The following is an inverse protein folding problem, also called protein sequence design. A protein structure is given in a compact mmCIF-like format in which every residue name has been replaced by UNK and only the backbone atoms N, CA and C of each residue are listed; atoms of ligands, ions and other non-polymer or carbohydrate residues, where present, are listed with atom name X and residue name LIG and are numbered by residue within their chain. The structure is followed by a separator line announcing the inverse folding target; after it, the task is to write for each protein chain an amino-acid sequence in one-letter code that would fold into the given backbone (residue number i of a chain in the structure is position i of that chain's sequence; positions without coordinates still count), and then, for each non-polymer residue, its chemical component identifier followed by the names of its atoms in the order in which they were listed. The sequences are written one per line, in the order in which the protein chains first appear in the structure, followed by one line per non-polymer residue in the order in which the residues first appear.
data_IF_092092596972
#
_entry.id   IF_092092596972
#
_cell.length_a   1.000
_cell.length_b   1.000
_cell.length_c   1.000
_cell.angle_alpha   90.00
_cell.angle_beta   90.00
_cell.angle_gamma   90.00
#
_symmetry.space_group_name_H-M   'P 1'
#
loop_
_entity.id
_entity.type
_entity.pdbx_description
1 polymer ?
#
# COMPACT_ATOMS: atom_id res chain seq x y z
N UNK A 1 -2.39 38.15 -3.45
CA UNK A 1 -2.76 37.06 -4.76
C UNK A 1 -1.33 36.84 -5.72
N UNK A 2 -0.87 36.22 -5.40
CA UNK A 2 0.46 36.23 -6.67
C UNK A 2 0.20 35.15 -7.32
N UNK A 3 -0.29 35.16 -8.59
CA UNK A 3 -0.51 34.13 -9.34
C UNK A 3 1.05 33.92 -9.96
N UNK A 4 1.02 32.15 -9.57
CA UNK A 4 2.26 31.76 -10.27
C UNK A 4 2.25 31.92 -11.40
N UNK A 5 3.50 32.37 -12.21
CA UNK A 5 3.51 32.95 -13.73
C UNK A 5 3.07 31.66 -14.52
N UNK A 6 3.18 30.53 -14.14
CA UNK A 6 3.10 29.13 -14.98
C UNK A 6 1.54 29.36 -15.17
N UNK A 7 0.79 29.63 -13.99
CA UNK A 7 -0.76 29.72 -13.89
C UNK A 7 -1.50 30.69 -15.21
N UNK A 8 -0.61 31.80 -15.70
CA UNK A 8 -0.93 32.76 -16.16
C UNK A 8 -0.45 32.38 -17.40
N UNK A 9 0.53 31.52 -18.12
CA UNK A 9 1.48 32.15 -19.50
C UNK A 9 0.72 30.45 -20.20
N UNK A 10 0.06 29.57 -18.71
CA UNK A 10 -0.63 27.77 -19.66
C UNK A 10 -1.92 28.82 -20.03
N UNK A 11 -2.55 29.39 -19.31
CA UNK A 11 -3.64 29.24 -19.75
C UNK A 11 -4.60 30.04 -21.23
N UNK A 12 -3.51 30.80 -21.62
CA UNK A 12 -3.25 31.58 -23.05
C UNK A 12 -3.49 30.00 -24.33
N UNK A 13 -3.49 29.18 -23.97
CA UNK A 13 -3.01 28.52 -24.77
C UNK A 13 -3.23 26.71 -25.58
N UNK A 14 -4.55 26.51 -24.38
CA UNK A 14 -4.93 25.44 -24.19
C UNK A 14 -6.45 24.90 -24.39
N UNK A 15 -6.81 25.71 -25.72
CA UNK A 15 -8.64 25.46 -26.08
C UNK A 15 -8.66 23.85 -27.06
N UNK A 16 -9.49 22.92 -26.84
CA UNK A 16 -9.48 21.81 -27.42
C UNK A 16 -11.03 22.09 -28.00
N UNK A 17 -11.09 21.36 -29.23
CA UNK A 17 -12.05 21.45 -30.79
C UNK A 17 -13.50 21.53 -29.79
N UNK A 18 -13.67 21.10 -28.75
CA UNK A 18 -15.09 20.95 -28.00
C UNK A 18 -15.79 22.51 -27.45
N UNK A 19 -14.81 23.59 -27.33
CA UNK A 19 -14.96 24.96 -26.58
C UNK A 19 -14.76 24.69 -24.74
N UNK A 20 -14.54 23.26 -24.33
CA UNK A 20 -14.03 23.07 -23.07
C UNK A 20 -12.41 23.35 -22.93
N UNK A 21 -12.02 23.43 -21.63
CA UNK A 21 -10.58 23.47 -21.75
C UNK A 21 -9.99 21.96 -21.38
N UNK A 22 -9.11 21.57 -21.33
CA UNK A 22 -8.32 20.70 -20.57
C UNK A 22 -8.37 20.35 -19.50
N UNK A 23 -8.08 21.77 -18.75
CA UNK A 23 -8.71 21.49 -17.55
C UNK A 23 -9.79 20.63 -17.07
N UNK A 24 -10.69 21.91 -17.76
CA UNK A 24 -12.06 20.91 -17.57
C UNK A 24 -13.08 19.76 -17.67
N UNK A 25 -11.89 19.02 -18.87
CA UNK A 25 -11.95 17.72 -19.15
C UNK A 25 -11.19 16.78 -17.99
N UNK A 26 -10.78 17.40 -17.49
CA UNK A 26 -9.41 16.04 -16.64
C UNK A 26 -10.01 16.75 -15.07
N UNK A 27 -10.62 17.84 -14.65
CA UNK A 27 -11.21 17.92 -13.03
C UNK A 27 -12.07 17.04 -12.97
N UNK A 28 -12.53 16.07 -13.40
CA UNK A 28 -13.46 14.85 -12.67
C UNK A 28 -12.60 13.65 -12.68
N UNK A 29 -11.87 13.26 -13.41
CA UNK A 29 -10.65 12.05 -13.48
C UNK A 29 -9.82 12.51 -12.30
N UNK A 30 -9.31 13.97 -12.45
CA UNK A 30 -8.18 14.06 -11.17
C UNK A 30 -8.91 14.19 -10.08
N UNK A 31 -9.99 14.66 -9.63
CA UNK A 31 -10.71 15.14 -8.59
C UNK A 31 -10.72 13.59 -7.31
N UNK A 32 -11.34 11.91 -8.63
CA UNK A 32 -11.17 10.80 -8.39
C UNK A 32 -10.32 10.27 -7.25
N UNK A 33 -8.95 10.63 -7.96
CA UNK A 33 -7.92 10.04 -7.39
C UNK A 33 -6.87 11.30 -6.41
N UNK A 34 -7.43 11.79 -5.92
CA UNK A 34 -6.46 12.94 -5.28
C UNK A 34 -5.60 12.79 -4.31
N UNK A 35 -4.32 13.28 -4.26
CA UNK A 35 -3.55 12.72 -3.38
C UNK A 35 -3.72 13.36 -2.00
N UNK A 36 -3.42 12.79 -0.98
CA UNK A 36 -3.76 13.29 0.46
C UNK A 36 -2.74 13.01 0.97
N UNK A 37 -1.48 12.82 1.11
CA UNK A 37 -0.47 12.86 1.53
C UNK A 37 -0.03 11.32 2.27
N UNK A 38 -1.65 10.52 1.95
CA UNK A 38 -1.61 9.15 2.64
C UNK A 38 -1.43 7.89 2.08
N UNK A 39 -1.50 8.54 0.43
CA UNK A 39 -1.51 7.26 -0.54
C UNK A 39 0.26 7.46 -0.78
N UNK A 40 0.24 6.42 -1.35
CA UNK A 40 1.57 6.07 -1.83
C UNK A 40 2.31 6.82 -3.16
N UNK A 41 3.41 8.15 -2.49
CA UNK A 41 3.24 8.96 -3.99
C UNK A 41 3.61 8.30 -5.54
N UNK A 42 4.40 7.31 -5.46
CA UNK A 42 4.53 5.97 -6.43
C UNK A 42 3.53 6.14 -7.09
N UNK A 43 2.79 5.23 -6.78
CA UNK A 43 1.45 5.00 -7.05
C UNK A 43 -0.10 5.95 -7.83
N UNK A 44 0.37 7.28 -6.96
CA UNK A 44 -0.56 8.44 -7.46
C UNK A 44 0.29 8.90 -9.04
N UNK A 45 1.51 8.89 -9.05
CA UNK A 45 2.49 9.21 -10.01
C UNK A 45 2.13 7.95 -11.40
N UNK A 46 1.82 7.05 -11.19
CA UNK A 46 1.91 5.48 -12.04
C UNK A 46 -0.04 6.09 -12.57
N UNK A 47 -0.71 6.25 -11.55
CA UNK A 47 -2.17 6.59 -11.85
C UNK A 47 -2.10 7.64 -12.96
N UNK A 48 -1.83 8.93 -12.44
CA UNK A 48 -1.55 9.96 -12.99
C UNK A 48 -0.99 10.10 -13.99
N UNK A 49 -0.07 9.30 -14.43
CA UNK A 49 0.63 9.15 -15.66
C UNK A 49 -0.46 8.24 -16.77
N UNK A 50 -0.87 7.10 -16.27
CA UNK A 50 -2.11 6.49 -17.70
C UNK A 50 -3.11 7.58 -17.61
N UNK A 51 -3.49 7.98 -17.04
CA UNK A 51 -4.45 9.07 -17.24
C UNK A 51 -4.10 10.03 -18.56
N UNK A 52 -2.53 10.64 -18.07
CA UNK A 52 -2.06 11.84 -18.50
C UNK A 52 -1.47 11.06 -19.97
N UNK A 53 -1.49 10.02 -20.08
CA UNK A 53 -0.77 9.43 -21.30
C UNK A 53 -2.48 9.13 -22.28
N UNK A 54 -3.24 9.66 -21.97
CA UNK A 54 -4.94 9.35 -22.81
C UNK A 54 -4.94 10.61 -23.80
N UNK A 55 -4.45 11.69 -23.53
CA UNK A 55 -4.46 12.78 -23.51
C UNK A 55 -2.86 12.77 -24.88
N UNK A 56 -3.60 13.14 -26.09
CA UNK A 56 -2.81 13.39 -27.48
C UNK A 56 -3.49 14.97 -27.76
N UNK A 57 -2.39 15.86 -27.94
CA UNK A 57 -2.63 16.95 -28.36
C UNK A 57 -1.63 17.38 -29.59
N UNK A 58 -1.53 17.14 -31.07
CA UNK A 58 -0.29 17.51 -31.94
C UNK A 58 0.66 18.80 -31.33
N UNK A 59 -0.24 19.62 -30.83
CA UNK A 59 1.25 21.07 -31.09
C UNK A 59 1.88 21.07 -29.17
N UNK A 60 1.23 20.11 -28.53
CA UNK A 60 1.25 20.32 -26.83
C UNK A 60 1.69 18.91 -26.68
N UNK A 61 3.50 18.64 -26.10
CA UNK A 61 4.07 17.94 -25.57
C UNK A 61 3.24 17.17 -24.70
N UNK A 62 3.37 16.45 -24.06
CA UNK A 62 2.82 15.21 -23.06
C UNK A 62 2.90 16.10 -21.67
N UNK A 63 4.95 16.52 -21.96
CA UNK A 63 5.24 16.60 -20.61
C UNK A 63 4.76 18.12 -20.07
N UNK A 64 4.24 19.03 -20.90
CA UNK A 64 3.71 20.34 -20.43
C UNK A 64 2.01 20.03 -20.32
N UNK A 65 1.73 18.88 -20.98
CA UNK A 65 0.03 18.58 -20.20
C UNK A 65 -0.33 18.14 -19.06
N UNK A 66 0.80 17.17 -18.35
CA UNK A 66 1.45 16.41 -17.42
C UNK A 66 1.65 17.76 -16.15
N UNK A 67 2.48 18.84 -16.86
CA UNK A 67 2.88 20.12 -15.62
C UNK A 67 1.46 20.66 -15.41
N UNK A 68 1.00 21.32 -16.41
CA UNK A 68 -0.65 22.11 -16.60
C UNK A 68 -1.24 21.20 -15.41
N UNK A 69 -1.57 19.46 -15.58
CA UNK A 69 -2.46 19.18 -14.70
C UNK A 69 -2.15 18.61 -13.61
N UNK A 70 -0.96 18.24 -13.00
CA UNK A 70 -0.57 17.80 -11.93
C UNK A 70 -1.26 18.66 -10.48
N UNK A 71 -0.75 20.04 -10.48
CA UNK A 71 -2.10 20.57 -9.83
C UNK A 71 -2.82 20.24 -9.32
N UNK A 72 -4.33 19.85 -10.05
CA UNK A 72 -5.39 19.29 -10.01
C UNK A 72 -5.43 18.20 -9.50
N UNK A 73 -3.93 17.44 -9.24
CA UNK A 73 -4.04 15.94 -8.69
C UNK A 73 -3.99 16.08 -7.45
N UNK A 74 -4.03 17.60 -6.77
CA UNK A 74 -3.58 17.22 -5.33
C UNK A 74 -4.49 18.19 -4.81
N UNK A 75 -4.35 17.34 -2.81
CA UNK A 75 -5.83 18.26 -1.99
C UNK A 75 -4.86 18.76 -0.80
N UNK A 76 -5.52 19.56 -0.17
CA UNK A 76 -5.07 20.43 1.41
C UNK A 76 -3.68 20.82 1.27
N UNK A 77 -3.08 20.25 2.08
CA UNK A 77 -1.67 20.55 2.29
C UNK A 77 -0.67 20.65 1.25
N UNK A 78 -1.09 19.31 0.67
CA UNK A 78 0.23 19.00 -0.57
C UNK A 78 -0.10 19.66 -1.84
N UNK A 79 -1.41 20.94 -1.93
CA UNK A 79 -1.52 21.17 -3.16
C UNK A 79 -0.44 22.73 -2.61
N UNK A 80 -0.70 23.59 -1.40
CA UNK A 80 -0.23 23.96 -0.64
C UNK A 80 1.41 24.25 -0.54
N UNK A 81 1.81 23.17 -0.54
CA UNK A 81 3.25 22.76 -0.61
C UNK A 81 4.03 22.88 -2.37
N UNK A 82 2.89 22.34 -3.34
CA UNK A 82 3.43 22.75 -4.63
C UNK A 82 3.70 24.14 -4.94
N UNK A 83 2.77 25.10 -4.09
CA UNK A 83 1.91 26.50 -4.42
C UNK A 83 3.58 27.49 -4.08
N UNK A 84 3.94 26.54 -2.58
CA UNK A 84 5.52 27.55 -1.88
C UNK A 84 6.66 27.20 -2.57
N UNK A 85 6.84 26.35 -3.41
CA UNK A 85 7.78 26.12 -4.31
C UNK A 85 8.76 27.34 -4.74
N UNK A 86 9.68 27.40 -4.88
CA UNK A 86 10.65 28.86 -5.27
C UNK A 86 10.18 29.06 -6.96
N UNK A 87 10.03 30.29 -7.51
CA UNK A 87 10.18 31.22 -8.68
C UNK A 87 11.05 29.59 -9.34
N UNK A 88 11.16 29.49 -10.66
CA UNK A 88 11.73 28.52 -11.57
C UNK A 88 12.27 27.51 -10.86
N UNK A 89 11.90 26.77 -9.88
CA UNK A 89 12.65 25.51 -9.53
C UNK A 89 11.71 24.42 -10.18
N UNK A 90 10.93 24.24 -10.36
CA UNK A 90 10.09 23.85 -11.52
C UNK A 90 9.74 23.98 -12.83
N UNK A 91 10.80 23.37 -14.38
CA UNK A 91 10.73 23.78 -15.12
C UNK A 91 10.55 22.60 -15.91
N UNK A 92 10.41 21.42 -15.84
CA UNK A 92 10.28 20.14 -16.45
C UNK A 92 9.52 19.29 -16.06
N UNK A 93 9.05 17.93 -16.00
CA UNK A 93 8.13 16.98 -15.90
C UNK A 93 9.27 16.61 -14.75
N UNK A 94 10.89 15.86 -14.75
CA UNK A 94 11.74 15.54 -13.91
C UNK A 94 11.82 16.32 -12.92
N UNK A 95 12.26 17.45 -12.63
CA UNK A 95 11.62 18.53 -11.61
C UNK A 95 10.99 18.38 -10.85
N UNK A 96 9.62 18.21 -11.31
CA UNK A 96 8.54 18.29 -10.66
C UNK A 96 8.06 16.78 -9.75
N UNK A 97 8.52 15.88 -10.45
CA UNK A 97 8.83 14.84 -10.36
C UNK A 97 9.66 14.03 -8.80
N UNK A 98 10.89 15.08 -8.81
CA UNK A 98 12.00 14.42 -8.43
C UNK A 98 11.54 15.73 -6.82
N UNK A 99 11.15 16.87 -6.90
CA UNK A 99 10.78 17.74 -5.65
C UNK A 99 9.45 16.95 -5.10
N UNK A 100 8.45 15.84 -5.68
CA UNK A 100 7.15 15.67 -5.06
C UNK A 100 7.99 14.00 -4.82
N UNK A 101 8.70 13.33 -4.88
CA UNK A 101 8.83 12.40 -4.68
C UNK A 101 10.36 12.51 -3.31
N UNK A 102 10.78 13.47 -3.58
CA UNK A 102 11.53 13.85 -2.18
C UNK A 102 11.06 14.56 -0.79
N UNK A 103 10.12 14.99 -1.30
CA UNK A 103 8.60 15.51 -0.52
C UNK A 103 7.97 14.35 0.13
N UNK A 104 7.48 13.66 -0.18
CA UNK A 104 6.31 12.61 0.11
C UNK A 104 6.93 11.21 0.05
N UNK A 105 7.78 10.76 -0.26
CA UNK A 105 9.00 9.35 -0.07
C UNK A 105 10.22 9.16 -0.20
N UNK A 106 11.46 10.60 0.31
CA UNK A 106 12.04 10.81 0.54
C UNK A 106 12.94 9.37 0.68
N UNK A 107 13.97 9.60 0.01
CA UNK A 107 15.35 8.48 -0.31
C UNK A 107 15.79 7.51 0.93
N UNK A 108 15.68 8.70 2.14
CA UNK A 108 15.92 8.32 3.71
C UNK A 108 14.95 7.47 4.07
N UNK A 109 13.47 7.51 3.52
CA UNK A 109 12.77 6.36 4.21
C UNK A 109 13.09 5.04 2.98
N UNK A 110 13.00 5.32 1.66
CA UNK A 110 13.54 4.10 1.15
C UNK A 110 14.51 3.35 1.86
N UNK A 111 15.79 4.09 2.58
CA UNK A 111 16.90 3.32 3.00
C UNK A 111 16.40 2.95 4.29
N UNK A 112 15.52 3.38 4.93
CA UNK A 112 14.70 2.95 6.42
C UNK A 112 13.87 1.59 6.28
N UNK A 113 13.40 1.84 5.22
CA UNK A 113 12.20 0.61 5.16
C UNK A 113 13.07 -0.93 4.76
N UNK A 114 14.34 -0.38 3.87
CA UNK A 114 15.52 -1.58 2.94
C UNK A 114 15.67 -2.40 4.07
N UNK A 115 16.23 -1.52 5.07
CA UNK A 115 16.87 -1.72 6.39
C UNK A 115 16.09 -2.59 7.37
N UNK A 116 14.76 -2.05 6.66
CA UNK A 116 13.43 -2.64 8.58
C UNK A 116 13.87 -4.23 7.40
N UNK A 117 12.92 -4.50 6.15
CA UNK A 117 13.29 -5.59 5.32
C UNK A 117 14.58 -6.24 5.76
N UNK A 118 15.58 -6.13 5.83
CA UNK A 118 16.95 -7.10 5.66
C UNK A 118 16.89 -7.12 7.36
N UNK A 119 16.58 -6.00 8.28
CA UNK A 119 17.07 -7.07 9.61
C UNK A 119 15.85 -7.53 10.20
N UNK A 120 14.83 -8.02 9.04
CA UNK A 120 13.60 -8.51 9.86
C UNK A 120 13.76 -9.65 10.49
N UNK A 121 13.18 -9.36 12.27
CA UNK A 121 13.10 -10.49 13.09
C UNK A 121 11.63 -10.21 13.83
N UNK A 122 11.46 -11.70 13.72
CA UNK A 122 10.22 -11.82 14.39
C UNK A 122 10.09 -11.59 15.95
N UNK A 123 9.32 -10.88 16.13
CA UNK A 123 9.22 -10.57 17.84
C UNK A 123 8.91 -11.60 18.98
N UNK A 124 9.12 -11.80 20.03
CA UNK A 124 8.86 -12.50 21.14
C UNK A 124 7.38 -12.13 21.12
N UNK A 125 6.98 -13.34 21.16
CA UNK A 125 5.53 -13.86 21.33
C UNK A 125 4.70 -13.48 20.02
N UNK A 126 5.18 -12.80 19.01
CA UNK A 126 4.66 -12.35 17.53
C UNK A 126 4.56 -14.10 16.75
N UNK A 127 3.13 -14.19 16.28
CA UNK A 127 2.70 -15.35 16.01
C UNK A 127 3.27 -15.06 14.43
N UNK A 128 3.98 -16.68 14.00
CA UNK A 128 3.88 -16.28 12.22
C UNK A 128 3.22 -15.87 11.17
N UNK A 129 1.94 -15.74 11.89
CA UNK A 129 0.63 -14.73 10.78
C UNK A 129 1.12 -13.56 11.25
N UNK A 130 1.06 -13.06 12.22
CA UNK A 130 1.32 -11.11 12.77
C UNK A 130 2.77 -10.90 12.25
N UNK A 131 3.91 -11.44 11.71
CA UNK A 131 5.33 -11.64 11.50
C UNK A 131 5.07 -11.49 10.00
N UNK A 132 4.18 -12.64 9.12
CA UNK A 132 4.30 -12.51 7.63
C UNK A 132 3.80 -11.32 6.62
N UNK A 133 1.77 -11.09 7.83
CA UNK A 133 1.49 -9.69 8.05
C UNK A 133 2.64 -8.51 7.21
N UNK A 134 3.44 -8.49 8.98
CA UNK A 134 4.08 -7.33 8.93
C UNK A 134 5.25 -7.32 7.76
N UNK A 135 5.77 -8.21 7.57
CA UNK A 135 6.66 -8.37 6.25
C UNK A 135 5.86 -8.39 5.47
N UNK A 136 4.61 -8.18 5.02
CA UNK A 136 4.67 -7.84 3.15
C UNK A 136 4.09 -6.47 3.65
N UNK A 137 3.57 -5.95 4.92
CA UNK A 137 3.37 -4.26 4.69
C UNK A 137 4.50 -3.58 4.92
N UNK A 138 5.54 -4.15 4.68
CA UNK A 138 6.56 -3.35 4.45
C UNK A 138 7.28 -3.40 3.31
N UNK A 139 6.89 -4.60 2.89
CA UNK A 139 7.21 -4.31 1.41
C UNK A 139 5.49 -3.59 0.38
N UNK A 140 5.11 -3.65 1.05
CA UNK A 140 4.01 -2.98 0.40
C UNK A 140 4.09 -1.14 0.35
N UNK A 141 4.90 -1.17 1.43
CA UNK A 141 5.32 0.41 1.89
C UNK A 141 6.38 0.93 1.03
N UNK A 142 7.20 -0.05 0.44
CA UNK A 142 8.49 0.33 -0.55
C UNK A 142 8.40 -0.78 -1.70
N UNK A 143 7.45 -0.53 -2.05
CA UNK A 143 7.23 -1.35 -3.75
C UNK A 143 8.81 -1.62 -4.50
N UNK A 144 9.38 -0.22 -4.45
CA UNK A 144 11.21 -0.42 -5.18
C UNK A 144 12.21 -0.98 -4.57
N UNK A 145 11.28 -1.48 -3.46
CA UNK A 145 12.93 -1.92 -2.64
C UNK A 145 13.69 -2.54 -3.02
N UNK A 146 13.89 -3.28 -4.53
CA UNK A 146 15.35 -3.76 -5.00
C UNK A 146 15.72 -5.22 -4.90
N UNK A 147 15.41 -5.95 -3.84
CA UNK A 147 15.45 -6.96 -3.12
C UNK A 147 14.89 -8.01 -4.27
N UNK A 148 15.56 -9.44 -4.67
CA UNK A 148 14.61 -10.27 -5.66
C UNK A 148 13.50 -10.87 -4.92
N UNK A 149 12.82 -12.25 -5.16
CA UNK A 149 12.31 -12.68 -4.62
C UNK A 149 13.22 -13.92 -3.52
N UNK A 150 13.69 -14.83 -3.86
CA UNK A 150 14.45 -15.44 -3.32
C UNK A 150 15.02 -15.13 -2.18
N UNK A 151 15.47 -13.56 -2.40
CA UNK A 151 16.80 -13.03 -1.03
C UNK A 151 15.51 -12.32 0.10
N UNK A 152 14.18 -12.35 -0.45
CA UNK A 152 12.84 -11.60 0.60
C UNK A 152 12.50 -13.20 1.25
N UNK A 153 12.55 -14.09 0.68
CA UNK A 153 12.05 -15.71 1.14
C UNK A 153 12.78 -15.84 2.04
N UNK A 154 14.43 -15.95 1.45
CA UNK A 154 15.67 -16.54 2.57
C UNK A 154 15.47 -15.60 3.89
N UNK A 155 15.57 -13.91 4.08
CA UNK A 155 15.14 -12.98 4.76
C UNK A 155 14.03 -13.14 5.66
N UNK A 156 13.12 -13.96 5.23
CA UNK A 156 11.89 -13.74 5.97
C UNK A 156 11.97 -15.01 6.73
N UNK A 157 12.58 -16.64 6.26
CA UNK A 157 12.73 -17.68 6.68
C UNK A 157 13.51 -17.38 7.99
N UNK A 158 14.93 -17.16 7.64
CA UNK A 158 16.05 -16.65 8.68
C UNK A 158 15.92 -15.48 9.96
N UNK A 159 14.42 -14.91 9.73
CA UNK A 159 14.20 -13.83 10.79
C UNK A 159 13.58 -14.96 11.56
N UNK A 160 12.61 -16.02 11.38
CA UNK A 160 11.52 -16.76 12.44
C UNK A 160 12.44 -17.44 13.54
N UNK A 161 11.40 -18.05 14.63
CA UNK A 161 11.73 -18.54 15.70
C UNK A 161 11.97 -20.03 15.26
N UNK A 162 12.51 -20.97 15.69
CA UNK A 162 13.31 -22.15 15.59
C UNK A 162 11.84 -22.94 15.13
N UNK A 163 10.84 -22.73 16.08
CA UNK A 163 9.97 -23.61 15.61
C UNK A 163 8.75 -23.29 14.19
N UNK A 164 8.38 -21.86 14.33
CA UNK A 164 8.44 -21.60 12.94
C UNK A 164 9.34 -22.09 12.00
N UNK A 165 10.22 -21.96 11.70
CA UNK A 165 11.31 -22.45 10.73
C UNK A 165 11.18 -24.52 10.85
N UNK A 166 11.23 -24.89 11.54
CA UNK A 166 11.00 -26.33 11.84
C UNK A 166 9.42 -26.26 10.88
N UNK A 167 8.66 -25.96 11.50
CA UNK A 167 7.56 -25.88 11.07
C UNK A 167 7.37 -25.91 9.21
N UNK A 168 7.79 -24.80 8.47
CA UNK A 168 7.85 -24.42 7.01
C UNK A 168 8.83 -25.86 6.22
N UNK A 169 9.68 -26.38 7.00
CA UNK A 169 10.95 -27.49 6.81
C UNK A 169 9.88 -28.71 6.78
N UNK A 170 9.57 -29.02 7.54
CA UNK A 170 8.42 -30.10 7.92
C UNK A 170 7.33 -29.99 6.87
N UNK A 171 6.18 -29.00 6.42
CA UNK A 171 5.73 -28.30 5.28
C UNK A 171 6.98 -28.57 4.15
N UNK A 172 7.71 -27.98 3.77
CA UNK A 172 8.72 -28.18 2.67
C UNK A 172 8.72 -30.36 2.25
N UNK A 173 8.95 -31.20 3.30
CA UNK A 173 9.28 -32.03 3.04
C UNK A 173 10.97 -31.91 3.47
N UNK A 174 11.66 -31.26 4.01
CA UNK A 174 12.54 -30.72 3.83
C UNK A 174 13.49 -29.44 4.18
N UNK A 175 14.64 -28.85 3.66
CA UNK A 175 14.63 -27.63 3.66
C UNK A 175 13.86 -26.95 3.14
N UNK A 176 13.56 -25.62 3.78
CA UNK A 176 12.83 -24.88 3.11
C UNK A 176 12.82 -24.29 1.74
N UNK A 177 14.44 -23.44 2.38
CA UNK A 177 15.32 -22.71 1.29
C UNK A 177 15.16 -23.45 -0.02
N UNK A 178 15.59 -25.07 0.10
CA UNK A 178 16.03 -25.78 -1.47
C UNK A 178 14.91 -25.89 -2.53
N UNK A 179 13.34 -24.95 -2.36
CA UNK A 179 12.46 -25.15 -2.60
C UNK A 179 12.59 -23.71 -3.82
N UNK A 180 11.67 -23.95 -4.40
CA UNK A 180 11.16 -22.78 -6.59
C UNK A 180 10.98 -21.84 -5.19
N UNK A 181 10.68 -20.57 -5.44
CA UNK A 181 10.11 -19.69 -4.77
C UNK A 181 8.46 -19.54 -5.16
N UNK A 182 7.97 -19.92 -5.82
CA UNK A 182 6.48 -20.43 -6.19
C UNK A 182 5.81 -20.85 -4.72
N UNK A 183 7.06 -22.71 -4.55
CA UNK A 183 6.33 -23.86 -3.49
C UNK A 183 6.74 -23.21 -2.15
N UNK A 184 7.85 -22.02 -1.90
CA UNK A 184 8.10 -21.51 -0.28
C UNK A 184 6.93 -20.62 -0.56
N UNK A 185 6.32 -19.80 -0.79
CA UNK A 185 5.41 -19.14 -1.01
C UNK A 185 4.08 -19.36 -0.75
N UNK A 186 3.33 -20.61 -1.41
CA UNK A 186 2.77 -21.47 -1.21
C UNK A 186 2.51 -22.40 0.19
N UNK A 187 3.39 -22.77 1.02
CA UNK A 187 3.79 -22.96 2.03
C UNK A 187 3.14 -22.04 3.27
N UNK A 188 4.14 -21.14 3.16
CA UNK A 188 4.14 -19.64 3.75
C UNK A 188 2.53 -19.63 4.13
N UNK A 189 1.56 -19.24 2.73
CA UNK A 189 0.41 -18.97 2.94
C UNK A 189 -0.95 -20.07 3.27
N UNK A 190 -0.29 -21.50 3.02
CA UNK A 190 -1.02 -22.70 3.72
C UNK A 190 -0.79 -22.16 5.54
N UNK A 191 0.17 -22.09 5.63
CA UNK A 191 0.67 -22.22 7.55
C UNK A 191 0.01 -20.79 7.73
N UNK A 192 -0.18 -19.91 6.77
CA UNK A 192 -0.59 -18.56 7.01
C UNK A 192 -2.27 -18.97 7.74
N UNK A 193 -3.25 -19.69 6.76
CA UNK A 193 -4.43 -19.95 6.72
C UNK A 193 -5.00 -21.01 7.68
N UNK A 194 -3.76 -21.79 8.56
CA UNK A 194 -3.80 -22.94 9.69
C UNK A 194 -5.03 -22.42 10.64
N UNK A 195 -4.59 -21.13 11.09
CA UNK A 195 -5.39 -20.42 11.96
C UNK A 195 -7.16 -20.10 11.78
N UNK A 196 -7.13 -19.83 11.05
CA UNK A 196 -8.34 -19.42 10.80
C UNK A 196 -9.61 -21.12 10.77
N UNK A 197 -9.15 -22.04 10.58
CA UNK A 197 -9.89 -23.39 10.91
C UNK A 197 -10.00 -23.91 12.55
N UNK A 198 -8.67 -23.70 13.08
CA UNK A 198 -8.65 -24.12 14.54
C UNK A 198 -9.76 -23.29 15.24
N UNK A 199 -9.62 -21.86 14.71
CA UNK A 199 -10.75 -21.11 15.55
C UNK A 199 -11.92 -21.30 15.26
N UNK A 200 -12.80 -21.81 14.43
CA UNK A 200 -14.09 -22.22 14.39
C UNK A 200 -13.96 -23.64 14.42
N UNK A 201 -13.20 -24.08 14.92
CA UNK A 201 -12.90 -25.52 15.35
C UNK A 201 -13.56 -25.98 17.14
N UNK A 202 -12.38 -24.42 17.81
CA UNK A 202 -12.85 -24.26 19.12
C UNK A 202 -14.22 -23.92 19.49
N UNK A 203 -15.00 -22.65 18.83
CA UNK A 203 -15.79 -22.48 19.09
C UNK A 203 -17.27 -23.14 18.57
N UNK A 204 -16.97 -24.05 18.10
CA UNK A 204 -18.05 -25.08 18.19
C UNK A 204 -18.11 -26.48 18.83
N UNK A 205 -16.93 -26.43 19.49
CA UNK A 205 -16.72 -27.97 20.46
C UNK A 205 -16.99 -27.37 21.65
N UNK A 206 -16.98 -26.06 22.33
CA UNK A 206 -17.54 -25.16 23.76
C UNK A 206 -18.85 -24.53 23.64
N UNK A 207 -19.19 -24.70 22.26
CA UNK A 207 -21.09 -24.61 22.19
C UNK A 207 -21.55 -25.96 22.53
N UNK A 208 -21.30 -26.96 22.21
CA UNK A 208 -21.45 -28.46 22.16
C UNK A 208 -21.47 -29.02 23.87
N UNK A 209 -20.60 -28.46 24.37
CA UNK A 209 -20.42 -28.87 26.17
C UNK A 209 -21.04 -28.27 27.17
N UNK A 210 -22.13 -26.87 26.61
CA UNK A 210 -22.84 -26.49 27.83
C UNK A 210 -23.75 -27.17 28.24
N UNK A 211 -23.32 -27.79 29.24
CA UNK A 211 -24.85 -28.55 30.09
C UNK A 211 -26.13 -27.70 30.27
N UNK A 212 -27.09 -28.28 30.01
CA UNK A 212 -28.40 -27.41 30.10
C UNK A 212 -28.67 -26.92 31.60
N UNK A 213 -29.18 -25.85 31.98
CA UNK A 213 -29.55 -25.34 33.48
C UNK A 213 -30.36 -26.46 34.30
N UNK A 214 -30.04 -26.88 35.21
CA UNK A 214 -30.85 -27.03 35.97
C UNK A 214 -32.10 -26.66 36.52
N UNK A 215 -33.40 -27.23 35.94
CA UNK A 215 -34.47 -26.24 36.29
C UNK A 215 -35.38 -26.72 37.81
N UNK A 216 -35.10 -25.90 38.87
CA UNK A 216 -35.28 -26.43 40.25
C UNK A 216 -36.99 -26.00 39.93
N UNK A 217 -37.58 -26.51 40.10
CA UNK A 217 -39.20 -26.75 40.57
C UNK A 217 -39.61 -26.41 42.31
N UNK A 218 -40.01 -25.42 42.16
CA UNK A 218 -40.59 -25.02 44.05
C UNK A 218 -42.30 -25.44 43.25
N UNK A 219 -42.34 -26.46 43.94
CA UNK A 219 -43.94 -26.50 44.03
C UNK A 219 -45.01 -26.58 45.28
N UNK A 220 -45.39 -25.29 46.43
CA UNK A 220 -45.91 -25.33 47.70
C UNK A 220 -47.04 -24.57 47.55
N UNK A 221 -47.75 -25.31 48.69
CA UNK A 221 -49.43 -25.19 49.05
C UNK A 221 -50.33 -25.76 48.05
N UNK A 222 -51.57 -26.84 48.52
CA UNK A 222 -51.64 -27.41 50.00
C UNK A 222 -53.13 -28.21 49.83
N UNK A 223 -53.35 -29.49 50.95
CA UNK A 223 -54.44 -29.68 50.97
C UNK A 223 -54.82 -30.29 52.15
N UNK A 224 -55.17 -29.83 53.67
CA UNK A 224 -56.36 -29.85 53.96
C UNK A 224 -55.93 -28.57 55.59
#
# INVERSE_FOLDING_TARGET
KTTNVVESEIRTNVTMADNRTMAQMLQAPMKSNQFTGRQDPHNHLRFFNKVTSTFRHLEVPNTTIKLLLFPFSLEGEDRIWLDKEPPRSILTWEDLLSKFINQFFPPSKTTYLRNEITNFLQKPNETFNEAWDRFKDLLRQCPHHGFTELHLLDTFYNALNPNDQDALDSAARGNFLDKIPRECLLIIESKSKVRYSRSRFTDLRENANASPPSSSHSNSFDLQ
#
